data_IF_944398005138
#
_entry.id   IF_944398005138
#
_cell.length_a   1.000
_cell.length_b   1.000
_cell.length_c   1.000
_cell.angle_alpha   90.00
_cell.angle_beta   90.00
_cell.angle_gamma   90.00
#
_symmetry.space_group_name_H-M   'P 1'
#
loop_
_entity.id
_entity.type
_entity.pdbx_description
1 polymer ?
#
# COMPACT_ATOMS: atom_id res chain seq x y z
N UNK A 1 22.06 -6.75 -32.53
CA UNK A 1 21.79 -8.09 -31.65
C UNK A 1 21.09 -7.17 -30.70
N UNK A 2 19.64 -7.35 -30.11
CA UNK A 2 18.62 -6.75 -29.26
C UNK A 2 18.33 -7.82 -28.61
N UNK A 3 19.70 -8.22 -27.30
CA UNK A 3 19.42 -8.92 -26.46
C UNK A 3 18.57 -8.28 -25.25
N UNK A 4 16.74 -8.08 -25.08
CA UNK A 4 16.72 -7.36 -24.69
C UNK A 4 16.17 -8.33 -23.22
N UNK A 5 17.45 -8.20 -22.20
CA UNK A 5 17.40 -8.68 -20.95
C UNK A 5 16.66 -7.74 -19.95
N UNK A 6 15.35 -8.66 -19.69
CA UNK A 6 14.29 -8.34 -18.64
C UNK A 6 14.90 -7.74 -17.10
N UNK A 7 14.53 -6.41 -17.31
CA UNK A 7 14.94 -5.74 -15.69
C UNK A 7 13.64 -5.90 -14.76
N UNK A 8 14.24 -6.25 -13.52
CA UNK A 8 13.19 -6.39 -12.35
C UNK A 8 13.47 -5.43 -11.23
N UNK A 9 12.19 -4.64 -11.25
CA UNK A 9 12.26 -3.82 -9.96
C UNK A 9 11.41 -4.66 -9.10
N UNK A 10 11.52 -5.02 -7.93
CA UNK A 10 10.85 -5.94 -7.24
C UNK A 10 10.68 -4.80 -5.75
N UNK A 11 9.52 -4.37 -5.44
CA UNK A 11 9.01 -3.70 -4.81
C UNK A 11 8.10 -4.24 -3.41
N UNK A 12 8.52 -3.66 -2.50
CA UNK A 12 7.81 -3.46 -0.68
C UNK A 12 6.67 -2.72 -1.76
N UNK A 13 5.43 -2.84 -0.85
CA UNK A 13 4.62 -2.03 -0.38
C UNK A 13 4.12 -0.98 0.46
N UNK A 14 3.95 -1.36 1.93
CA UNK A 14 4.04 -0.88 2.69
C UNK A 14 5.30 0.02 3.38
N UNK A 15 4.86 1.45 3.66
CA UNK A 15 6.24 2.01 3.77
C UNK A 15 7.04 2.56 2.49
N UNK A 16 7.11 1.90 1.87
CA UNK A 16 7.75 1.63 0.12
C UNK A 16 6.92 2.55 -0.90
N UNK A 17 6.08 2.14 -1.31
CA UNK A 17 5.41 2.67 -2.06
C UNK A 17 4.12 3.77 -1.65
N UNK A 18 3.66 3.11 -0.67
CA UNK A 18 2.71 3.82 0.28
C UNK A 18 2.93 4.22 1.68
N UNK A 19 2.17 5.33 2.03
CA UNK A 19 1.81 5.55 3.55
C UNK A 19 1.51 4.51 4.34
N UNK A 20 1.23 5.15 5.64
CA UNK A 20 -0.16 4.35 6.78
C UNK A 20 -1.40 3.99 5.56
N UNK A 21 -0.93 2.47 5.76
CA UNK A 21 -2.89 2.06 5.37
C UNK A 21 -3.53 2.09 6.64
N UNK A 22 -3.12 2.32 7.51
CA UNK A 22 -4.48 1.49 8.68
C UNK A 22 -5.56 2.38 8.76
N UNK A 23 -6.08 3.74 8.35
CA UNK A 23 -7.29 4.11 8.02
C UNK A 23 -8.19 3.12 7.01
N UNK A 24 -7.50 2.90 5.77
CA UNK A 24 -7.82 1.90 4.65
C UNK A 24 -7.80 0.78 5.21
N UNK A 25 -7.49 0.20 6.09
CA UNK A 25 -7.54 -0.96 6.70
C UNK A 25 -8.90 -1.07 7.87
N UNK A 26 -9.24 -0.01 8.24
CA UNK A 26 -10.16 0.09 8.98
C UNK A 26 -11.63 0.39 7.94
N UNK A 27 -11.92 0.92 7.02
CA UNK A 27 -12.71 1.37 5.86
C UNK A 27 -13.31 -0.28 5.28
N UNK A 28 -12.04 -0.69 5.09
CA UNK A 28 -12.32 -1.92 4.43
C UNK A 28 -12.34 -3.28 5.28
N UNK A 29 -12.17 -2.88 6.66
CA UNK A 29 -12.97 -4.16 7.39
C UNK A 29 -14.43 -3.43 7.88
N UNK A 30 -14.70 -2.38 7.94
CA UNK A 30 -16.38 -1.53 7.27
C UNK A 30 -16.97 -2.11 7.00
N UNK A 31 -16.03 -2.23 5.54
CA UNK A 31 -16.80 -2.29 4.27
C UNK A 31 -17.49 -3.92 4.46
N UNK A 32 -16.01 -4.92 4.63
CA UNK A 32 -16.86 -6.34 4.95
C UNK A 32 -17.61 -7.23 5.70
N UNK A 33 -17.52 -6.11 6.68
CA UNK A 33 -18.49 -6.63 7.37
C UNK A 33 -20.25 -6.27 7.21
N UNK A 34 -20.31 -4.92 6.23
CA UNK A 34 -21.21 -4.19 6.23
C UNK A 34 -21.72 -5.63 4.73
N UNK A 35 -20.82 -5.81 3.83
CA UNK A 35 -20.93 -6.32 3.14
C UNK A 35 -21.76 -7.99 3.10
N UNK A 36 -20.81 -8.74 4.68
CA UNK A 36 -21.31 -10.41 4.92
C UNK A 36 -23.11 -10.32 5.49
N UNK A 37 -23.42 -8.74 6.02
CA UNK A 37 -24.62 -8.60 6.65
C UNK A 37 -25.63 -8.07 5.39
N UNK A 38 -25.41 -7.87 4.03
CA UNK A 38 -26.31 -7.52 2.92
C UNK A 38 -26.80 -8.56 2.95
N UNK A 39 -28.02 -9.25 3.22
CA UNK A 39 -28.88 -10.30 2.86
C UNK A 39 -29.80 -10.05 1.30
N UNK A 40 -29.80 -11.37 0.82
CA UNK A 40 -30.10 -11.26 -0.66
C UNK A 40 -31.49 -11.94 -0.58
N UNK A 41 -32.85 -11.45 -0.56
CA UNK A 41 -34.03 -12.48 -0.62
C UNK A 41 -34.91 -12.32 -2.01
N UNK A 42 -35.22 -13.71 -2.68
CA UNK A 42 -36.08 -13.25 -3.56
C UNK A 42 -35.62 -12.44 -4.82
N UNK A 43 -34.05 -12.23 -5.14
CA UNK A 43 -33.51 -11.14 -5.87
C UNK A 43 -33.09 -9.48 -5.30
N UNK A 44 -34.40 -9.34 -4.30
CA UNK A 44 -34.27 -7.89 -3.61
C UNK A 44 -33.53 -7.67 -2.46
N UNK A 45 -32.73 -7.10 -2.28
CA UNK A 45 -32.10 -6.58 -1.02
C UNK A 45 -32.76 -6.34 0.38
N UNK A 46 -32.55 -7.30 1.47
CA UNK A 46 -33.47 -6.78 2.74
C UNK A 46 -32.37 -6.61 3.57
N UNK A 47 -32.10 -5.19 3.46
CA UNK A 47 -31.40 -4.64 4.66
C UNK A 47 -31.07 -3.06 4.20
N UNK A 48 -32.69 -2.66 4.02
CA UNK A 48 -32.86 -0.82 3.20
C UNK A 48 -32.01 0.08 4.06
N UNK A 49 -30.69 0.20 2.98
CA UNK A 49 -29.48 1.60 3.37
C UNK A 49 -28.39 0.50 3.39
N UNK A 50 -27.72 -0.68 3.92
CA UNK A 50 -26.06 -0.84 3.96
C UNK A 50 -25.55 -0.87 2.72
N UNK A 51 -26.33 -0.95 1.47
CA UNK A 51 -25.68 -0.93 0.15
C UNK A 51 -25.10 0.48 0.03
N UNK A 52 -25.70 1.31 0.29
CA UNK A 52 -25.51 3.13 0.18
C UNK A 52 -23.58 3.18 1.30
N UNK A 53 -24.15 2.43 2.50
CA UNK A 53 -22.51 2.35 3.31
C UNK A 53 -21.50 1.51 2.86
N UNK A 54 -21.98 0.33 2.17
CA UNK A 54 -20.96 -0.75 1.29
C UNK A 54 -20.34 0.73 0.39
N UNK A 55 -21.19 1.37 -0.74
CA UNK A 55 -20.64 2.19 -1.55
C UNK A 55 -19.59 3.24 -1.51
N UNK A 56 -20.08 4.03 0.16
CA UNK A 56 -19.54 4.89 0.73
C UNK A 56 -18.25 4.57 1.00
N UNK A 57 -18.07 3.51 1.69
CA UNK A 57 -16.80 2.92 1.50
C UNK A 57 -15.86 2.90 0.26
N UNK A 58 -16.66 2.07 -0.64
CA UNK A 58 -15.79 1.95 -2.21
C UNK A 58 -15.21 3.72 -2.27
N UNK A 59 -16.25 4.46 -2.30
CA UNK A 59 -15.47 5.52 -2.80
C UNK A 59 -14.88 6.48 -1.77
N UNK A 60 -14.44 5.86 0.06
CA UNK A 60 -13.83 6.71 0.62
C UNK A 60 -11.90 5.77 0.19
N UNK A 61 -12.10 4.57 -0.23
CA UNK A 61 -11.33 3.84 0.08
C UNK A 61 -10.15 4.40 -1.91
N UNK A 62 -10.94 4.49 -3.02
CA UNK A 62 -10.57 5.14 -4.01
C UNK A 62 -10.20 6.13 -4.02
N UNK A 63 -10.60 7.11 -2.74
CA UNK A 63 -9.85 8.52 -3.03
C UNK A 63 -8.73 8.58 -1.98
N UNK A 64 -8.50 7.20 -1.31
CA UNK A 64 -7.29 7.00 -0.38
C UNK A 64 -5.89 7.04 -1.29
N UNK A 65 -5.73 6.32 -2.69
CA UNK A 65 -4.85 6.85 -3.85
C UNK A 65 -4.85 7.55 -4.52
N UNK A 66 -5.77 8.19 -4.60
CA UNK A 66 -5.89 9.45 -6.14
C UNK A 66 -4.02 10.66 -5.11
N UNK A 67 -4.06 11.54 -6.32
CA UNK A 67 -3.07 12.11 -6.04
C UNK A 67 -2.74 13.24 -5.32
N UNK A 68 -3.91 13.67 -4.82
CA UNK A 68 -4.39 14.75 -3.72
C UNK A 68 -4.31 13.92 -2.32
N UNK A 69 -4.26 12.81 -2.36
CA UNK A 69 -4.31 12.38 -0.49
C UNK A 69 -2.76 12.28 -0.34
N UNK A 70 -1.53 12.47 -0.96
CA UNK A 70 -0.24 12.09 -0.75
C UNK A 70 0.08 10.27 0.18
N UNK A 71 -1.02 10.09 -0.14
CA UNK A 71 -0.75 8.26 0.74
C UNK A 71 0.40 7.55 -0.35
N UNK A 72 -0.13 7.80 -1.90
CA UNK A 72 1.37 7.23 -2.34
C UNK A 72 2.26 8.03 -2.02
N UNK A 73 3.46 7.42 -2.17
CA UNK A 73 4.32 8.00 -2.14
C UNK A 73 5.26 8.99 -3.32
N UNK A 74 5.36 10.10 -2.78
CA UNK A 74 5.44 11.45 -4.29
C UNK A 74 6.61 10.72 -5.11
N UNK A 75 5.89 10.88 -6.61
CA UNK A 75 7.10 10.28 -7.50
C UNK A 75 6.88 9.06 -7.78
N UNK A 76 6.75 8.29 -7.30
CA UNK A 76 6.14 6.95 -7.71
C UNK A 76 5.94 6.53 -9.25
N UNK A 77 4.76 7.41 -9.38
CA UNK A 77 4.13 7.18 -11.14
C UNK A 77 5.43 7.61 -11.92
N UNK A 78 5.63 8.71 -11.83
CA UNK A 78 6.98 9.37 -12.75
C UNK A 78 8.31 8.11 -12.90
N UNK A 79 8.77 7.40 -11.78
CA UNK A 79 9.78 6.76 -11.44
C UNK A 79 9.16 5.61 -12.55
N UNK A 80 8.23 4.85 -12.02
CA UNK A 80 7.43 3.90 -12.95
C UNK A 80 7.55 4.48 -14.61
N UNK A 81 7.04 5.66 -15.29
CA UNK A 81 7.12 5.91 -16.37
C UNK A 81 8.35 5.70 -16.93
N UNK A 82 9.65 6.50 -16.00
CA UNK A 82 10.97 6.86 -16.51
C UNK A 82 11.72 5.58 -16.67
N UNK A 83 11.78 4.36 -15.60
CA UNK A 83 12.59 3.32 -15.71
C UNK A 83 11.75 2.55 -16.72
N UNK A 84 10.42 2.47 -17.22
CA UNK A 84 10.09 2.12 -18.62
C UNK A 84 10.71 2.40 -20.03
N UNK A 85 11.03 3.70 -19.62
CA UNK A 85 11.70 4.48 -20.99
C UNK A 85 13.25 3.79 -21.07
N UNK A 86 13.82 4.08 -19.93
CA UNK A 86 15.30 3.92 -19.66
C UNK A 86 15.43 2.02 -20.00
N UNK A 87 14.23 1.41 -19.44
CA UNK A 87 14.42 0.02 -19.46
C UNK A 87 13.20 -0.57 -20.08
N UNK A 88 13.48 -0.59 -21.54
CA UNK A 88 11.98 -0.91 -22.34
C UNK A 88 11.21 -2.01 -22.30
N UNK A 89 12.27 -3.32 -21.89
CA UNK A 89 11.72 -4.58 -21.09
C UNK A 89 11.59 -4.70 -19.91
N UNK A 90 11.17 -3.90 -19.13
CA UNK A 90 11.24 -3.73 -17.45
C UNK A 90 10.12 -4.37 -16.61
N UNK A 91 10.11 -4.80 -15.85
CA UNK A 91 8.61 -5.39 -15.20
C UNK A 91 8.91 -5.10 -13.16
N UNK A 92 7.57 -4.41 -13.23
CA UNK A 92 7.65 -3.97 -11.88
C UNK A 92 6.71 -4.94 -10.83
N UNK A 93 7.18 -6.14 -10.04
CA UNK A 93 6.79 -7.00 -8.84
C UNK A 93 5.95 -6.10 -7.40
N UNK A 94 5.28 -6.52 -7.04
CA UNK A 94 5.41 -6.12 -5.91
C UNK A 94 5.38 -7.43 -4.86
N UNK A 95 6.16 -7.45 -4.11
CA UNK A 95 6.61 -8.64 -3.18
C UNK A 95 6.57 -7.74 -1.14
N UNK A 96 5.40 -7.95 -0.81
CA UNK A 96 4.92 -7.48 0.24
C UNK A 96 4.40 -8.39 1.71
N UNK A 97 4.98 -8.16 3.01
CA UNK A 97 4.79 -9.14 3.96
C UNK A 97 3.06 -8.71 4.23
N UNK A 98 2.50 -7.79 3.30
CA UNK A 98 0.56 -7.79 3.98
C UNK A 98 0.20 -9.23 3.22
N UNK A 99 -1.37 -8.86 4.54
CA UNK A 99 -1.89 -10.07 3.82
C UNK A 99 -2.92 -10.29 2.18
N UNK A 100 -2.88 -11.25 1.63
CA UNK A 100 -3.07 -11.18 0.11
C UNK A 100 -4.40 -11.24 -0.17
N UNK A 101 -5.58 -10.95 0.83
CA UNK A 101 -6.57 -10.07 0.27
C UNK A 101 -6.55 -9.06 0.29
N UNK A 102 -6.07 -8.34 1.65
CA UNK A 102 -5.90 -6.95 1.37
C UNK A 102 -4.81 -6.09 0.92
N UNK A 103 -3.89 -6.87 0.45
CA UNK A 103 -2.16 -6.64 -1.00
C UNK A 103 -3.05 -6.32 -1.83
N UNK A 104 -3.95 -7.37 -2.47
CA UNK A 104 -5.21 -7.23 -3.73
C UNK A 104 -5.87 -6.44 -4.02
N UNK A 105 -6.48 -5.86 -2.54
CA UNK A 105 -7.32 -5.00 -2.98
C UNK A 105 -6.82 -3.94 -3.08
N UNK A 106 -5.83 -3.23 -2.36
CA UNK A 106 -5.02 -2.17 -2.28
C UNK A 106 -4.43 -1.98 -3.31
N UNK A 107 -3.39 -2.98 -4.11
CA UNK A 107 -2.66 -2.50 -5.12
C UNK A 107 -3.92 -2.43 -6.40
N UNK A 108 -4.99 -2.96 -6.82
CA UNK A 108 -6.27 -2.37 -7.30
C UNK A 108 -6.84 -1.26 -7.06
N UNK A 109 -6.96 -0.82 -6.44
CA UNK A 109 -6.90 0.76 -5.90
C UNK A 109 -5.91 1.38 -6.59
N UNK A 110 -4.62 1.12 -6.28
CA UNK A 110 -3.34 1.95 -6.55
C UNK A 110 -3.28 2.19 -8.23
N UNK A 111 -3.29 1.13 -8.72
CA UNK A 111 -3.48 0.63 -10.05
C UNK A 111 -4.48 1.69 -10.74
N UNK A 112 -5.98 1.61 -10.76
CA UNK A 112 -6.95 2.13 -11.01
C UNK A 112 -6.83 3.89 -10.85
N UNK A 113 -6.19 4.00 -9.56
CA UNK A 113 -6.24 5.65 -9.66
C UNK A 113 -5.26 6.55 -10.27
N UNK A 114 -4.18 5.84 -10.03
CA UNK A 114 -2.77 6.21 -10.64
C UNK A 114 -2.66 6.09 -12.19
N UNK A 115 -3.68 5.47 -12.84
CA UNK A 115 -3.20 4.43 -14.14
C UNK A 115 -1.77 4.16 -14.40
N UNK A 116 -1.84 3.03 -13.82
CA UNK A 116 -0.11 2.23 -13.75
C UNK A 116 -0.66 0.62 -13.44
N UNK A 117 0.02 -0.13 -13.69
CA UNK A 117 0.20 -1.86 -13.49
C UNK A 117 1.00 -2.37 -13.22
N UNK A 118 1.77 -2.84 -12.12
CA UNK A 118 2.66 -3.84 -11.66
C UNK A 118 1.71 -5.14 -12.49
N UNK A 119 3.34 -5.75 -12.51
CA UNK A 119 3.57 -7.18 -13.49
C UNK A 119 2.74 -8.33 -12.04
N UNK A 120 2.26 -9.33 -12.15
CA UNK A 120 1.64 -10.73 -11.75
C UNK A 120 2.66 -11.44 -11.64
N UNK A 121 2.69 -12.26 -10.70
CA UNK A 121 2.09 -12.21 -9.40
C UNK A 121 2.34 -11.83 -8.40
N UNK A 122 1.43 -10.95 -7.63
CA UNK A 122 1.75 -10.09 -6.57
C UNK A 122 2.38 -11.31 -5.47
N UNK A 123 3.76 -10.72 -5.19
CA UNK A 123 3.88 -12.08 -4.07
C UNK A 123 3.59 -11.39 -2.64
N UNK A 124 2.92 -11.97 -1.85
CA UNK A 124 2.20 -11.20 -0.23
C UNK A 124 3.00 -12.36 0.89
N UNK A 125 2.53 -11.94 1.67
CA UNK A 125 2.66 -13.08 3.00
C UNK A 125 2.61 -14.26 2.67
N UNK A 126 2.27 -14.91 1.78
CA UNK A 126 2.23 -16.45 1.52
C UNK A 126 3.37 -16.87 0.66
N UNK A 127 3.88 -16.07 0.65
CA UNK A 127 5.21 -16.18 -0.39
C UNK A 127 6.16 -15.62 0.32
N UNK A 128 6.23 -15.17 1.73
CA UNK A 128 7.11 -15.04 2.71
C UNK A 128 7.57 -16.57 3.96
N UNK A 129 8.46 -16.53 4.79
CA UNK A 129 8.77 -17.66 5.33
C UNK A 129 8.98 -16.25 6.65
N UNK A 130 9.02 -17.50 8.47
CA UNK A 130 9.44 -17.22 9.09
C UNK A 130 10.82 -17.93 9.40
N UNK A 131 11.46 -16.80 10.18
CA UNK A 131 12.77 -17.01 10.68
C UNK A 131 12.32 -18.08 11.86
N UNK A 132 13.41 -18.28 12.89
CA UNK A 132 13.38 -18.77 13.74
C UNK A 132 13.14 -18.58 15.27
N UNK A 133 13.24 -17.02 14.79
CA UNK A 133 12.49 -15.91 15.94
C UNK A 133 11.21 -15.49 15.60
N UNK A 134 10.34 -16.07 14.85
CA UNK A 134 8.71 -15.76 14.20
C UNK A 134 9.05 -14.90 13.08
N UNK A 135 10.33 -13.96 12.89
CA UNK A 135 10.27 -12.60 12.01
C UNK A 135 9.92 -13.45 10.37
N UNK A 136 9.02 -12.29 9.50
CA UNK A 136 8.46 -13.29 8.46
C UNK A 136 9.92 -11.85 7.48
N UNK A 137 10.15 -13.17 6.57
CA UNK A 137 11.56 -12.68 5.84
C UNK A 137 11.08 -12.80 4.14
N UNK A 138 11.66 -12.32 3.31
CA UNK A 138 11.35 -12.48 1.83
C UNK A 138 13.06 -13.06 1.17
N UNK A 139 12.20 -13.88 0.36
CA UNK A 139 13.61 -14.80 -0.55
C UNK A 139 13.49 -14.63 -2.21
N UNK A 140 14.60 -13.89 -2.69
CA UNK A 140 14.37 -14.29 -4.09
C UNK A 140 14.68 -15.52 -4.98
N UNK A 141 14.93 -16.05 -4.35
CA UNK A 141 15.16 -17.64 -4.61
C UNK A 141 13.76 -18.49 -4.29
N UNK A 142 13.17 -18.33 -3.59
CA UNK A 142 11.79 -18.52 -3.24
C UNK A 142 10.67 -19.09 -4.52
N UNK A 143 10.61 -17.24 -4.81
CA UNK A 143 10.05 -16.58 -6.15
C UNK A 143 10.45 -16.90 -7.38
N UNK A 144 11.83 -16.90 -7.27
CA UNK A 144 12.12 -17.53 -8.79
C UNK A 144 11.88 -18.02 -9.76
N UNK A 145 11.22 -19.31 -9.53
CA UNK A 145 10.46 -19.69 -10.86
C UNK A 145 9.33 -19.37 -11.18
N UNK A 146 8.77 -18.54 -10.25
CA UNK A 146 7.29 -17.55 -10.30
C UNK A 146 7.40 -16.44 -11.59
N UNK A 147 8.79 -15.30 -11.08
CA UNK A 147 9.28 -14.66 -11.67
C UNK A 147 9.37 -14.68 -13.11
N UNK A 148 10.28 -15.54 -13.79
CA UNK A 148 11.03 -16.57 -14.85
C UNK A 148 9.73 -16.65 -15.31
N UNK A 149 8.79 -17.65 -14.89
CA UNK A 149 7.32 -17.86 -15.42
C UNK A 149 7.39 -16.55 -16.17
N UNK A 150 6.61 -15.64 -15.15
CA UNK A 150 6.15 -14.33 -15.46
C UNK A 150 6.98 -13.19 -16.61
N UNK A 151 8.14 -13.54 -16.44
CA UNK A 151 8.95 -12.48 -17.51
C UNK A 151 9.53 -13.31 -18.79
N UNK A 152 8.55 -14.75 -19.10
CA UNK A 152 8.92 -15.79 -20.11
C UNK A 152 10.69 -15.56 -20.27
N UNK A 153 11.17 -16.32 -19.25
CA UNK A 153 12.61 -16.74 -19.11
C UNK A 153 13.00 -17.75 -19.14
N UNK A 154 13.51 -18.93 -19.21
CA UNK A 154 14.27 -20.40 -18.60
C UNK A 154 14.44 -19.74 -17.37
N UNK A 155 14.59 -21.38 -16.43
CA UNK A 155 14.76 -21.36 -15.15
C UNK A 155 16.05 -21.55 -14.75
N UNK A 156 16.92 -21.19 -15.96
CA UNK A 156 18.32 -21.05 -15.89
C UNK A 156 18.52 -19.96 -15.71
N UNK A 157 17.86 -18.76 -16.46
CA UNK A 157 18.08 -17.31 -16.59
C UNK A 157 18.53 -16.85 -15.20
N UNK A 158 19.69 -16.15 -15.58
CA UNK A 158 20.09 -15.21 -14.60
C UNK A 158 19.31 -13.91 -14.40
N UNK A 159 18.90 -13.39 -13.19
CA UNK A 159 18.28 -12.03 -13.21
C UNK A 159 19.58 -11.15 -12.39
N UNK A 160 20.68 -11.74 -12.09
CA UNK A 160 21.65 -10.83 -10.70
C UNK A 160 22.08 -9.65 -11.19
N UNK A 161 22.67 -9.24 -12.27
CA UNK A 161 22.73 -7.93 -13.07
C UNK A 161 21.37 -6.92 -13.22
N UNK A 162 20.10 -7.39 -13.38
CA UNK A 162 18.79 -7.00 -13.72
C UNK A 162 17.64 -6.69 -13.01
N UNK A 163 17.93 -7.29 -11.90
CA UNK A 163 17.15 -7.50 -10.63
C UNK A 163 17.38 -5.98 -9.56
N UNK A 164 16.59 -5.09 -9.36
CA UNK A 164 16.85 -4.17 -7.99
C UNK A 164 15.28 -4.38 -7.19
N UNK A 165 15.96 -4.76 -6.00
CA UNK A 165 14.86 -4.27 -5.02
C UNK A 165 14.75 -2.83 -4.15
N UNK A 166 13.68 -2.79 -3.40
CA UNK A 166 13.33 -1.67 -3.45
C UNK A 166 12.49 -2.12 -1.61
N UNK A 167 13.11 -1.84 -0.65
CA UNK A 167 11.83 -2.65 0.36
C UNK A 167 12.21 -0.82 1.54
N UNK A 168 11.58 -0.88 2.62
CA UNK A 168 11.88 -0.02 3.58
C UNK A 168 12.47 -0.28 4.80
N UNK A 169 12.90 -2.09 4.89
CA UNK A 169 13.03 -2.65 5.75
C UNK A 169 13.84 -3.48 5.54
N UNK A 170 15.03 -3.98 5.99
CA UNK A 170 15.68 -5.38 5.49
C UNK A 170 15.37 -6.65 5.83
N UNK A 171 14.25 -6.97 5.02
CA UNK A 171 13.58 -8.31 5.64
C UNK A 171 14.18 -9.29 4.45
N UNK A 172 14.67 -9.29 3.56
CA UNK A 172 15.66 -10.34 2.33
C UNK A 172 16.57 -11.06 3.11
N UNK A 173 16.59 -12.36 2.78
CA UNK A 173 17.67 -13.12 3.37
C UNK A 173 19.21 -13.58 2.50
N UNK A 174 18.28 -13.33 1.33
CA UNK A 174 19.29 -13.39 -0.47
C UNK A 174 19.51 -12.33 -1.25
N UNK A 175 19.70 -12.14 -1.97
CA UNK A 175 19.93 -11.18 -3.09
C UNK A 175 20.30 -9.13 -2.21
N UNK A 176 21.23 -9.41 -1.03
CA UNK A 176 20.72 -8.26 -0.08
C UNK A 176 21.69 -7.36 -0.76
N UNK A 177 23.31 -7.27 -1.55
CA UNK A 177 23.31 -6.87 -2.65
C UNK A 177 22.87 -6.16 -3.50
N UNK A 178 21.61 -6.13 -3.93
CA UNK A 178 20.68 -5.97 -4.71
C UNK A 178 19.65 -5.05 -4.23
N UNK A 179 19.48 -4.63 -2.40
CA UNK A 179 19.10 -4.50 -2.03
C UNK A 179 19.10 -3.05 -1.99
N UNK A 180 17.89 -1.83 -2.44
CA UNK A 180 18.36 -0.42 -1.69
C UNK A 180 17.49 -0.23 -0.98
N UNK A 181 17.56 -0.03 0.21
CA UNK A 181 17.49 -0.02 1.58
C UNK A 181 16.60 1.74 1.78
N UNK A 182 15.19 2.63 1.84
CA UNK A 182 14.91 3.50 1.61
C UNK A 182 14.10 3.58 3.09
N UNK A 183 14.18 4.82 3.06
CA UNK A 183 13.16 5.64 4.85
C UNK A 183 11.97 5.14 4.44
N UNK A 184 11.52 4.98 5.80
CA UNK A 184 9.95 4.50 5.33
C UNK A 184 9.26 5.78 4.41
N UNK A 185 8.00 5.34 4.13
CA UNK A 185 7.17 7.00 3.89
C UNK A 185 6.15 6.45 4.76
N UNK A 186 5.78 7.13 5.84
CA UNK A 186 4.80 6.97 6.58
C UNK A 186 3.31 8.01 6.58
N UNK A 187 3.20 8.70 5.55
CA UNK A 187 1.94 9.74 5.67
C UNK A 187 0.82 8.90 5.90
N UNK A 188 -0.15 9.60 6.74
CA UNK A 188 -0.95 9.13 7.61
C UNK A 188 -2.12 9.91 6.96
N UNK A 189 -2.99 9.28 6.45
CA UNK A 189 -4.23 9.72 5.42
C UNK A 189 -5.53 9.07 6.53
N UNK A 190 -6.08 10.78 7.39
CA UNK A 190 -7.11 10.18 8.44
C UNK A 190 -8.48 10.15 7.08
N UNK A 191 -9.24 9.09 8.03
CA UNK A 191 -10.87 9.69 7.47
C UNK A 191 -11.77 9.72 8.76
N UNK A 192 -12.70 10.22 8.85
CA UNK A 192 -13.52 10.10 9.39
C UNK A 192 -14.62 9.09 9.26
N UNK A 193 -14.21 7.86 10.14
CA UNK A 193 -14.79 6.60 9.71
C UNK A 193 -16.38 6.50 10.25
N UNK A 194 -16.88 7.77 11.07
CA UNK A 194 -18.48 7.79 11.12
C UNK A 194 -19.50 8.10 9.96
N UNK A 195 -19.21 8.42 8.56
CA UNK A 195 -19.67 8.51 7.39
C UNK A 195 -19.43 7.31 6.67
N UNK A 196 -19.01 6.02 6.93
CA UNK A 196 -18.86 4.84 6.47
C UNK A 196 -19.71 3.91 7.49
N UNK A 197 -20.13 4.46 8.61
CA UNK A 197 -20.71 3.23 9.51
C UNK A 197 -22.32 3.65 9.39
N UNK A 198 -23.05 2.55 9.32
CA UNK A 198 -24.59 2.69 9.40
C UNK A 198 -24.81 3.40 10.69
N UNK A 199 -26.82 3.69 10.88
CA UNK A 199 -26.81 4.12 11.94
C UNK A 199 -27.30 3.18 13.03
N UNK A 200 -27.86 2.34 12.26
CA UNK A 200 -28.21 0.75 12.95
C UNK A 200 -26.96 -0.14 13.13
N UNK A 201 -25.72 0.31 13.08
CA UNK A 201 -24.63 -0.10 14.01
C UNK A 201 -24.26 -1.32 14.74
N UNK A 202 -25.27 -0.52 15.67
CA UNK A 202 -25.33 -1.18 17.06
C UNK A 202 -26.54 -2.71 16.88
N UNK A 203 -27.15 -2.74 15.98
CA UNK A 203 -27.92 -4.45 15.65
C UNK A 203 -27.08 -4.66 15.07
N UNK A 204 -25.85 -4.43 14.09
CA UNK A 204 -24.51 -5.53 13.93
C UNK A 204 -23.60 -5.65 14.59
N UNK A 205 -23.53 -6.96 15.62
CA UNK A 205 -22.76 -7.40 16.82
C UNK A 205 -21.37 -6.85 16.60
N UNK A 206 -20.82 -8.14 15.15
CA UNK A 206 -19.48 -7.67 14.83
C UNK A 206 -19.19 -5.73 14.77
N UNK A 207 -20.18 -5.23 13.91
CA UNK A 207 -20.00 -4.10 13.54
C UNK A 207 -19.95 -3.20 14.88
N UNK A 208 -20.37 -3.57 15.71
CA UNK A 208 -20.51 -2.77 17.37
C UNK A 208 -19.24 -2.86 17.92
N UNK A 209 -18.78 -4.24 18.05
CA UNK A 209 -17.71 -4.29 18.66
C UNK A 209 -16.57 -3.84 17.75
N UNK A 210 -16.49 -3.68 16.46
CA UNK A 210 -15.14 -2.70 15.77
C UNK A 210 -15.17 -1.68 16.26
N UNK A 211 -16.56 -0.76 15.92
CA UNK A 211 -16.12 0.59 16.76
C UNK A 211 -16.17 0.79 17.51
N UNK A 212 -16.45 0.02 18.96
CA UNK A 212 -16.07 -0.16 19.97
C UNK A 212 -14.58 0.04 20.61
N UNK A 213 -13.93 -0.82 19.58
CA UNK A 213 -12.46 -1.14 19.75
C UNK A 213 -11.74 0.28 18.91
N UNK A 214 -12.21 0.69 17.80
CA UNK A 214 -11.84 1.60 17.31
C UNK A 214 -12.02 3.62 18.40
N UNK A 215 -13.11 3.21 18.89
CA UNK A 215 -13.05 4.43 19.76
C UNK A 215 -12.22 4.17 20.84
N UNK A 216 -12.03 2.80 21.55
CA UNK A 216 -11.03 2.65 22.97
C UNK A 216 -9.36 3.43 22.18
N UNK A 217 -9.02 2.58 20.59
CA UNK A 217 -7.88 2.86 20.23
C UNK A 217 -7.92 4.29 19.98
N UNK A 218 -8.59 5.28 20.47
CA UNK A 218 -8.70 6.92 19.63
C UNK A 218 -8.58 6.83 18.42
N UNK A 219 -8.62 5.90 17.44
CA UNK A 219 -9.19 6.17 16.13
C UNK A 219 -10.72 6.69 15.68
N UNK A 220 -11.72 6.60 16.35
CA UNK A 220 -12.86 7.47 16.43
C UNK A 220 -13.01 7.92 17.58
N UNK A 221 -14.40 9.53 17.45
CA UNK A 221 -14.67 9.73 18.60
C UNK A 221 -15.89 9.41 19.15
N UNK A 222 -16.45 8.94 20.05
CA UNK A 222 -17.58 8.77 20.61
C UNK A 222 -18.91 9.32 19.94
N UNK A 223 -19.57 9.23 19.07
CA UNK A 223 -20.76 9.90 19.00
C UNK A 223 -22.38 9.67 19.58
N UNK A 224 -22.52 10.32 20.40
CA UNK A 224 -23.32 10.33 21.21
C UNK A 224 -24.28 11.30 20.44
N UNK A 225 -25.88 10.99 20.53
CA UNK A 225 -26.69 11.69 19.59
C UNK A 225 -26.57 13.04 18.86
N UNK A 226 -26.34 12.76 18.06
CA UNK A 226 -25.96 13.91 16.76
C UNK A 226 -26.88 15.87 16.68
N UNK A 227 -28.15 15.35 17.32
CA UNK A 227 -28.92 16.17 17.60
C UNK A 227 -28.55 16.88 18.47
N UNK A 228 -27.72 17.13 19.63
CA UNK A 228 -27.15 17.23 20.73
C UNK A 228 -26.03 18.62 20.65
N UNK A 229 -26.33 20.11 20.27
CA UNK A 229 -25.64 21.00 19.69
C UNK A 229 -23.69 20.78 20.79
N UNK A 230 -24.07 20.32 21.85
CA UNK A 230 -23.01 20.04 22.93
C UNK A 230 -22.08 18.58 22.55
N UNK A 231 -22.80 18.24 22.04
CA UNK A 231 -21.91 16.63 21.59
C UNK A 231 -21.40 16.66 20.28
N UNK A 232 -21.85 18.30 19.66
CA UNK A 232 -21.58 18.20 17.88
C UNK A 232 -20.56 19.13 18.21
N UNK A 233 -20.62 20.29 19.22
CA UNK A 233 -19.16 20.89 19.49
C UNK A 233 -17.82 19.97 20.23
N UNK A 234 -18.33 18.74 20.73
CA UNK A 234 -17.12 18.23 21.69
C UNK A 234 -16.56 17.10 20.20
N UNK A 235 -17.18 17.29 19.19
CA UNK A 235 -16.42 15.86 18.16
C UNK A 235 -16.01 17.08 17.22
N UNK A 236 -16.48 17.99 16.93
CA UNK A 236 -15.40 18.77 16.05
C UNK A 236 -14.24 19.58 16.91
N UNK A 237 -14.27 19.89 17.74
CA UNK A 237 -13.40 19.68 18.91
C UNK A 237 -11.76 19.22 18.79
N UNK A 238 -12.46 16.86 19.00
CA UNK A 238 -11.62 16.07 19.16
C UNK A 238 -11.21 16.17 17.38
N UNK A 239 -12.13 16.75 16.09
CA UNK A 239 -11.74 16.30 14.73
C UNK A 239 -10.50 17.42 14.41
N UNK A 240 -10.32 18.48 15.20
CA UNK A 240 -9.65 19.74 14.79
C UNK A 240 -8.27 19.25 15.47
N UNK A 241 -8.41 18.53 16.76
CA UNK A 241 -6.86 18.39 17.55
C UNK A 241 -6.36 16.65 16.43
N UNK A 242 -7.27 16.21 15.91
CA UNK A 242 -6.73 14.63 14.97
C UNK A 242 -6.07 15.32 14.24
N UNK A 243 -6.81 16.24 13.25
CA UNK A 243 -6.09 16.44 12.14
C UNK A 243 -5.14 17.99 12.52
N UNK A 244 -4.82 18.59 13.27
CA UNK A 244 -3.89 19.17 13.71
C UNK A 244 -2.30 18.01 14.15
N UNK A 245 -2.74 17.27 14.70
CA UNK A 245 -1.83 16.24 15.25
C UNK A 245 -0.93 15.50 14.06
N UNK A 246 -2.04 15.17 12.88
CA UNK A 246 -1.71 14.26 12.04
C UNK A 246 -0.52 15.40 10.98
N UNK A 247 -1.54 16.72 10.79
CA UNK A 247 -1.01 17.27 9.80
C UNK A 247 0.79 17.72 10.31
N UNK A 248 0.59 17.82 11.70
CA UNK A 248 2.22 17.99 12.30
C UNK A 248 3.11 17.05 12.17
N UNK A 249 2.83 15.62 12.21
CA UNK A 249 3.00 14.07 11.69
C UNK A 249 3.54 14.48 10.46
N UNK A 250 2.61 14.73 9.60
CA UNK A 250 3.42 14.35 7.90
C UNK A 250 4.07 15.53 7.52
N UNK A 251 4.14 16.65 8.35
CA UNK A 251 5.12 17.58 8.09
C UNK A 251 6.43 17.21 6.90
N UNK A 252 6.88 15.90 8.08
CA UNK A 252 8.24 15.14 7.17
C UNK A 252 8.41 14.85 5.92
N UNK A 253 7.11 14.37 5.55
CA UNK A 253 6.65 14.06 3.76
C UNK A 253 6.59 14.78 3.13
N UNK A 254 6.39 16.45 3.36
CA UNK A 254 6.08 17.27 2.31
C UNK A 254 6.76 17.17 1.01
N UNK A 255 7.91 16.92 1.30
CA UNK A 255 9.00 17.16 0.32
C UNK A 255 10.01 15.97 0.21
N UNK A 256 9.35 14.69 0.58
CA UNK A 256 9.75 13.38 0.37
C UNK A 256 9.90 13.49 -1.43
N UNK A 257 11.48 12.79 -1.63
CA UNK A 257 11.49 13.22 -2.79
C UNK A 257 12.26 11.36 -3.33
N UNK A 258 12.92 10.66 -2.75
CA UNK A 258 12.81 9.98 -2.56
C UNK A 258 13.54 8.88 -4.22
N UNK A 259 11.41 8.84 -4.91
CA UNK A 259 11.39 8.16 -6.13
C UNK A 259 12.24 8.81 -7.19
N UNK A 260 11.85 10.46 -7.09
CA UNK A 260 12.79 11.49 -7.92
C UNK A 260 14.06 11.34 -7.99
N UNK A 261 14.70 11.32 -6.94
CA UNK A 261 16.26 11.19 -6.80
C UNK A 261 17.01 9.76 -7.29
N UNK A 262 16.03 8.78 -6.85
CA UNK A 262 16.29 7.50 -7.73
C UNK A 262 16.59 7.57 -9.66
N UNK A 263 15.00 7.88 -9.75
CA UNK A 263 15.09 8.11 -11.36
C UNK A 263 16.53 8.87 -11.74
N UNK A 264 16.51 10.42 -10.57
CA UNK A 264 17.44 11.48 -11.59
C UNK A 264 18.89 10.22 -11.54
N UNK A 265 19.35 10.12 -10.36
CA UNK A 265 20.40 8.95 -10.31
C UNK A 265 20.77 7.98 -11.29
N UNK A 266 19.87 6.93 -11.53
CA UNK A 266 19.50 6.62 -12.58
C UNK A 266 20.36 6.50 -14.24
N UNK A 267 19.22 7.72 -14.56
CA UNK A 267 19.52 8.82 -15.98
C UNK A 267 20.83 9.15 -15.65
N UNK A 268 21.32 9.68 -15.07
CA UNK A 268 22.56 10.57 -14.85
C UNK A 268 23.82 9.64 -14.81
N UNK A 269 23.52 8.24 -14.13
CA UNK A 269 24.94 7.58 -14.13
C UNK A 269 24.71 6.39 -15.61
N UNK A 270 23.70 6.33 -16.35
CA UNK A 270 23.16 6.00 -16.92
C UNK A 270 23.87 4.08 -16.64
N UNK A 271 23.08 4.10 -15.60
CA UNK A 271 22.82 2.58 -14.80
C UNK A 271 22.47 1.16 -15.77
N UNK A 272 22.97 0.58 -15.88
CA UNK A 272 22.43 -0.82 -17.27
C UNK A 272 22.54 -2.15 -15.82
N UNK A 273 23.09 -1.93 -15.01
CA UNK A 273 23.25 -3.13 -13.87
C UNK A 273 22.65 -2.82 -12.48
N UNK A 274 22.36 -3.56 -11.94
CA UNK A 274 21.74 -3.27 -10.82
C UNK A 274 22.69 -4.59 -9.62
N UNK A 275 23.84 -4.64 -9.45
CA UNK A 275 25.14 -5.50 -8.98
C UNK A 275 25.07 -4.15 -7.49
N UNK A 276 25.40 -5.01 -6.77
CA UNK A 276 26.52 -4.65 -4.78
C UNK A 276 26.98 -3.07 -5.18
N UNK A 277 27.79 -2.83 -6.33
CA UNK A 277 28.69 -1.28 -6.54
C UNK A 277 27.63 -0.47 -6.53
N UNK A 278 26.65 -0.33 -8.06
CA UNK A 278 25.54 0.30 -8.20
C UNK A 278 24.77 0.44 -6.86
N UNK A 279 24.32 -0.51 -6.12
CA UNK A 279 23.28 -0.46 -4.87
C UNK A 279 23.96 0.90 -3.89
N UNK A 280 25.19 0.32 -3.95
CA UNK A 280 26.25 1.10 -2.85
C UNK A 280 26.22 1.99 -3.16
N UNK A 281 26.32 3.19 -4.29
CA UNK A 281 26.27 3.82 -5.12
C UNK A 281 24.91 4.49 -5.04
N UNK A 282 23.92 4.43 -4.94
CA UNK A 282 22.65 4.70 -5.05
C UNK A 282 21.87 5.12 -3.45
N UNK A 283 22.33 4.16 -2.66
CA UNK A 283 22.37 4.05 -1.14
C UNK A 283 23.06 5.42 -0.86
N UNK A 284 24.59 5.53 -1.23
CA UNK A 284 24.72 6.66 -0.52
C UNK A 284 24.40 8.32 -0.82
N UNK A 285 23.52 8.03 -1.90
CA UNK A 285 23.63 9.35 -2.88
C UNK A 285 21.82 10.15 -3.07
N UNK A 286 21.51 8.56 -2.29
CA UNK A 286 19.81 9.13 -1.88
C UNK A 286 19.40 10.04 -0.34
#
# INVERSE_FOLDING_TARGET
MSNNEPYIFLLDLDGTIIGDCSYQCDIYNIQEIIRKNIILKNGNIQLGNLVKYKTLCDKMLDNCYNLQSKLLRPHFTTFMTEMKKVFPNSFFFIYTASDKTWAYKEILIIEKQNNIKFNRPIFTRDNCFKDNYGNIKKSVVKILPQLLKAIKMPKTHSIVNNIMIIDNNPTFVDYTDHLLLCSTYDYLKFHNLWESIPQEYTSISELKHFVSRLISNKKMYIKNNPANTIILEKLHKWLYRKYKKINKYNKKFENDTFWLNLTTLIKHHNITSFNKRTISMLHKSI
#
